data_IF_578892797510
#
_entry.id   IF_578892797510
#
_cell.length_a   1.000
_cell.length_b   1.000
_cell.length_c   1.000
_cell.angle_alpha   90.00
_cell.angle_beta   90.00
_cell.angle_gamma   90.00
#
_symmetry.space_group_name_H-M   'P 1'
#
loop_
_entity.id
_entity.type
_entity.pdbx_description
1 polymer ?
#
# COMPACT_ATOMS: atom_id res chain seq x y z
N UNK A 1 -20.55 -3.79 -8.48
CA UNK A 1 -19.02 -4.65 -7.70
C UNK A 1 -18.35 -3.14 -7.55
N UNK A 2 -17.77 -3.22 -6.47
CA UNK A 2 -17.20 -1.56 -5.88
C UNK A 2 -15.37 -2.37 -6.69
N UNK A 3 -14.93 -1.03 -7.72
CA UNK A 3 -13.51 -0.99 -7.76
C UNK A 3 -12.39 -0.59 -7.24
N UNK A 4 -11.62 -1.66 -7.05
CA UNK A 4 -10.51 -1.03 -5.68
C UNK A 4 -8.82 -0.77 -7.00
N UNK A 5 -8.64 0.32 -6.38
CA UNK A 5 -7.42 0.48 -7.10
C UNK A 5 -5.95 0.60 -6.45
N UNK A 6 -4.87 0.21 -6.34
CA UNK A 6 -3.76 0.23 -6.01
C UNK A 6 -2.92 1.28 -6.08
N UNK A 7 -2.48 2.37 -4.99
CA UNK A 7 -2.20 3.26 -5.05
C UNK A 7 -0.53 3.54 -4.53
N UNK A 8 0.17 3.83 -5.20
CA UNK A 8 1.93 3.76 -4.77
C UNK A 8 2.27 5.44 -4.97
N UNK A 9 3.04 5.50 -3.84
CA UNK A 9 4.38 6.46 -4.17
C UNK A 9 5.51 5.69 -4.43
N UNK A 10 6.57 6.04 -5.42
CA UNK A 10 8.30 5.24 -5.72
C UNK A 10 8.85 6.27 -5.94
N UNK A 11 10.15 5.76 -5.50
CA UNK A 11 11.45 6.08 -5.97
C UNK A 11 12.47 5.13 -5.92
N UNK A 12 13.22 4.94 -6.73
CA UNK A 12 14.39 3.95 -6.63
C UNK A 12 14.10 2.36 -6.26
N UNK A 13 13.00 1.93 -6.60
CA UNK A 13 12.32 0.36 -6.26
C UNK A 13 12.69 -0.77 -6.88
N UNK A 14 13.39 -0.72 -7.97
CA UNK A 14 13.77 -2.09 -8.71
C UNK A 14 13.69 -2.78 -8.08
N UNK A 15 14.05 -3.43 -6.73
CA UNK A 15 14.75 -4.44 -5.96
C UNK A 15 13.54 -5.35 -5.60
N UNK A 16 12.19 -4.42 -5.41
CA UNK A 16 10.80 -4.96 -4.58
C UNK A 16 10.00 -4.50 -5.15
N UNK A 17 9.72 -3.84 -6.39
CA UNK A 17 8.46 -3.56 -7.28
C UNK A 17 7.96 -4.46 -7.39
N UNK A 18 7.96 -5.53 -8.79
CA UNK A 18 7.89 -6.11 -9.16
C UNK A 18 7.79 -7.41 -8.28
N UNK A 19 8.13 -7.91 -6.99
CA UNK A 19 7.49 -8.87 -6.49
C UNK A 19 6.11 -8.05 -5.16
N UNK A 20 5.66 -7.11 -4.90
CA UNK A 20 4.69 -6.45 -4.38
C UNK A 20 3.79 -6.47 -5.60
N UNK A 21 4.08 -5.86 -6.77
CA UNK A 21 2.39 -5.69 -7.72
C UNK A 21 2.04 -7.44 -8.27
N UNK A 22 3.16 -8.37 -8.41
CA UNK A 22 2.81 -9.76 -8.17
C UNK A 22 1.65 -10.31 -7.46
N UNK A 23 2.16 -10.14 -6.12
CA UNK A 23 1.68 -10.50 -5.02
C UNK A 23 0.04 -9.59 -4.70
N UNK A 24 -0.21 -8.39 -5.44
CA UNK A 24 -1.28 -7.85 -5.09
C UNK A 24 -2.28 -7.86 -7.04
N UNK A 25 -1.44 -8.10 -7.69
CA UNK A 25 -2.38 -7.90 -9.01
C UNK A 25 -3.95 -8.50 -9.08
N UNK A 26 -4.10 -9.81 -8.43
CA UNK A 26 -5.08 -10.55 -8.25
C UNK A 26 -6.14 -9.81 -7.37
N UNK A 27 -5.56 -9.28 -6.42
CA UNK A 27 -6.51 -8.35 -5.35
C UNK A 27 -7.09 -6.95 -6.08
N UNK A 28 -6.63 -6.06 -6.95
CA UNK A 28 -7.31 -5.21 -7.65
C UNK A 28 -7.83 -4.70 -8.68
N UNK A 29 -8.55 -4.09 -9.30
CA UNK A 29 -8.87 -3.74 -10.72
C UNK A 29 -7.81 -3.14 -11.44
N UNK A 30 -7.23 -1.99 -11.00
CA UNK A 30 -6.48 -0.74 -11.43
C UNK A 30 -4.86 -0.65 -10.40
N UNK A 31 -4.09 -0.49 -11.19
CA UNK A 31 -2.27 0.32 -10.82
C UNK A 31 -2.45 1.68 -11.00
N UNK A 32 -1.91 2.22 -10.10
CA UNK A 32 -1.83 3.82 -9.93
C UNK A 32 -0.52 4.03 -9.35
N UNK A 33 0.63 4.07 -10.27
CA UNK A 33 1.92 4.56 -9.19
C UNK A 33 2.37 6.00 -9.66
N UNK A 34 2.73 6.69 -8.95
CA UNK A 34 3.22 7.85 -8.62
C UNK A 34 4.73 7.97 -8.69
N UNK A 35 5.53 8.26 -9.59
CA UNK A 35 7.09 8.32 -9.47
C UNK A 35 7.62 9.95 -8.88
N UNK A 36 8.25 9.49 -7.62
CA UNK A 36 8.66 10.64 -7.17
C UNK A 36 10.29 11.03 -7.59
N UNK A 37 10.94 10.47 -9.03
CA UNK A 37 12.24 11.05 -9.40
C UNK A 37 13.09 9.98 -9.24
N UNK A 38 12.71 8.56 -9.55
CA UNK A 38 13.26 7.13 -9.66
C UNK A 38 14.40 7.35 -11.28
N UNK A 39 15.41 6.94 -10.72
CA UNK A 39 16.55 6.47 -11.93
C UNK A 39 17.57 5.74 -12.32
N UNK A 40 16.22 4.65 -11.67
CA UNK A 40 16.15 2.97 -12.13
C UNK A 40 15.30 2.55 -12.96
N UNK A 41 14.89 1.15 -12.92
CA UNK A 41 13.94 0.39 -13.91
C UNK A 41 12.51 0.58 -13.19
N UNK A 42 12.66 1.35 -11.99
CA UNK A 42 11.01 1.45 -11.24
C UNK A 42 9.76 2.05 -12.34
N UNK A 43 10.00 2.82 -13.28
CA UNK A 43 9.06 3.01 -13.93
C UNK A 43 8.63 2.32 -15.37
N UNK A 44 9.84 1.57 -15.36
CA UNK A 44 9.63 0.26 -16.80
C UNK A 44 8.95 -1.39 -16.06
N UNK A 45 9.46 -1.69 -14.80
CA UNK A 45 8.47 -2.11 -13.88
C UNK A 45 7.35 -2.08 -13.90
N UNK A 46 7.04 -0.52 -13.26
CA UNK A 46 5.19 -0.50 -13.08
C UNK A 46 4.52 -0.56 -14.76
N UNK A 47 5.20 -0.08 -15.90
CA UNK A 47 4.56 -0.25 -17.13
C UNK A 47 4.49 -1.55 -17.38
N UNK A 48 5.53 -2.23 -16.84
CA UNK A 48 4.96 -4.08 -17.49
C UNK A 48 4.24 -4.61 -16.67
N UNK A 49 3.40 -3.90 -15.68
CA UNK A 49 2.22 -4.37 -15.13
C UNK A 49 0.85 -4.05 -15.39
N UNK A 50 0.70 -2.80 -16.28
CA UNK A 50 -0.01 -2.07 -16.79
C UNK A 50 -0.53 -1.09 -15.89
N UNK A 51 0.28 -0.75 -15.38
CA UNK A 51 -0.05 0.93 -13.78
C UNK A 51 0.15 1.97 -14.86
N UNK A 52 -0.59 2.74 -14.36
CA UNK A 52 -1.02 4.08 -14.70
C UNK A 52 0.11 5.19 -14.02
N UNK A 53 1.17 5.59 -14.29
CA UNK A 53 2.29 6.07 -14.19
C UNK A 53 1.87 7.92 -14.60
N UNK A 54 2.28 8.19 -13.16
CA UNK A 54 2.43 10.01 -12.89
C UNK A 54 3.40 10.13 -12.40
N UNK A 55 4.15 11.26 -12.79
CA UNK A 55 5.08 12.11 -11.97
C UNK A 55 5.20 13.13 -11.18
N UNK A 56 5.60 13.27 -9.93
CA UNK A 56 5.34 14.16 -8.72
C UNK A 56 7.21 14.50 -8.34
N UNK A 57 6.90 15.86 -8.24
CA UNK A 57 8.30 16.36 -7.98
C UNK A 57 8.18 16.54 -6.51
N UNK A 58 8.90 15.79 -6.24
CA UNK A 58 9.34 15.74 -4.68
C UNK A 58 9.88 17.13 -3.96
N UNK A 59 8.65 17.43 -2.98
CA UNK A 59 8.83 18.64 -2.23
C UNK A 59 9.59 18.76 -0.44
N UNK A 60 9.51 17.23 0.15
CA UNK A 60 9.60 16.57 1.03
C UNK A 60 8.17 16.24 1.93
N UNK A 61 7.22 16.27 1.94
CA UNK A 61 5.22 15.97 2.09
C UNK A 61 5.49 14.89 1.48
N UNK A 62 5.34 13.82 2.19
CA UNK A 62 4.35 12.63 2.06
C UNK A 62 3.04 12.50 2.05
N UNK A 63 2.69 12.75 2.99
CA UNK A 63 0.81 13.46 2.83
C UNK A 63 0.53 14.29 1.26
N UNK A 64 1.36 15.00 0.38
CA UNK A 64 1.36 15.95 -0.25
C UNK A 64 1.15 14.41 -1.54
N UNK A 65 2.15 13.96 -1.61
CA UNK A 65 2.97 13.02 -2.46
C UNK A 65 1.68 12.01 -2.51
N UNK A 66 0.93 11.17 -1.35
CA UNK A 66 0.58 10.14 -1.87
C UNK A 66 -0.94 10.96 -2.01
N UNK A 67 -1.56 11.80 -1.43
CA UNK A 67 -2.96 12.60 -1.83
C UNK A 67 -2.87 12.90 -3.49
N UNK A 68 -1.50 13.26 -4.31
CA UNK A 68 -1.68 13.46 -5.78
C UNK A 68 -1.80 12.26 -6.38
N UNK A 69 -0.88 10.77 -5.65
CA UNK A 69 -1.45 9.71 -6.04
C UNK A 69 -2.95 9.19 -5.79
N UNK A 70 -3.25 9.57 -5.00
CA UNK A 70 -5.11 9.37 -4.59
C UNK A 70 -5.56 9.66 -5.39
N UNK A 71 -5.15 11.37 -6.37
CA UNK A 71 -6.17 12.13 -7.20
C UNK A 71 -6.31 11.38 -8.39
N UNK A 72 -4.77 10.00 -8.99
CA UNK A 72 -4.85 9.64 -10.37
C UNK A 72 -5.92 8.49 -10.04
N UNK A 73 -6.54 7.90 -9.24
CA UNK A 73 -7.30 6.90 -9.36
C UNK A 73 -8.63 7.21 -9.24
N UNK A 74 -9.71 6.91 -10.30
CA UNK A 74 -10.55 6.44 -10.57
C UNK A 74 -11.44 5.68 -9.91
N UNK A 75 -10.98 5.12 -8.85
CA UNK A 75 -11.57 3.43 -8.42
C UNK A 75 -12.63 4.11 -7.27
N UNK A 76 -13.90 3.20 -6.86
CA UNK A 76 -14.40 3.23 -5.34
C UNK A 76 -13.25 3.33 -4.45
N UNK A 77 -12.43 2.42 -4.33
CA UNK A 77 -11.38 2.27 -3.37
C UNK A 77 -10.31 2.17 -3.59
N UNK A 78 -9.25 2.66 -3.06
CA UNK A 78 -7.49 2.68 -3.14
C UNK A 78 -6.91 1.71 -1.73
N UNK A 79 -6.52 0.95 -2.15
CA UNK A 79 -5.28 0.20 -1.53
C UNK A 79 -4.37 0.67 -1.37
N UNK A 80 -3.22 1.53 -0.39
CA UNK A 80 -2.75 2.38 -0.38
C UNK A 80 -1.14 1.22 0.43
N UNK A 81 0.01 1.27 -0.38
CA UNK A 81 0.92 0.20 -0.32
C UNK A 81 2.16 0.69 -0.70
N UNK A 82 3.46 0.78 0.20
CA UNK A 82 4.76 1.22 -0.20
C UNK A 82 5.19 -0.32 -0.77
N UNK A 83 6.63 0.03 -1.56
CA UNK A 83 6.63 -0.70 -2.66
C UNK A 83 7.19 -2.36 -2.19
N UNK A 84 7.95 -2.25 -0.55
CA UNK A 84 8.29 -3.34 0.11
C UNK A 84 7.60 -3.80 1.39
N UNK A 85 6.49 -4.01 0.74
CA UNK A 85 5.07 -4.28 1.29
C UNK A 85 4.73 -5.63 0.91
N UNK A 86 5.03 -6.86 0.96
CA UNK A 86 3.95 -7.79 0.09
C UNK A 86 2.91 -8.32 0.77
N UNK A 87 1.88 -8.95 -0.19
CA UNK A 87 0.74 -9.51 0.32
C UNK A 87 1.18 -10.99 0.72
N UNK A 88 0.58 -11.83 1.84
CA UNK A 88 1.46 -12.71 2.02
C UNK A 88 -0.24 -13.45 2.26
N UNK A 89 -1.70 -13.08 3.36
CA UNK A 89 -2.19 -13.85 3.50
C UNK A 89 -3.60 -12.39 2.95
N UNK A 90 -4.94 -13.35 2.72
CA UNK A 90 -5.90 -12.76 1.97
C UNK A 90 -6.15 -12.40 0.70
N UNK A 91 -7.54 -12.54 0.01
CA UNK A 91 -8.03 -12.45 -1.19
C UNK A 91 -8.67 -10.92 -1.45
N UNK A 92 -9.27 -10.82 -2.77
CA UNK A 92 -10.14 -10.43 -3.38
C UNK A 92 -11.74 -10.00 -2.66
N UNK A 93 -11.99 -11.48 -2.34
CA UNK A 93 -13.37 -12.13 -1.99
C UNK A 93 -13.29 -11.57 0.01
N UNK A 94 -12.39 -11.70 0.35
CA UNK A 94 -12.24 -11.15 1.73
C UNK A 94 -12.23 -9.28 1.95
N UNK A 95 -12.90 -9.04 0.77
CA UNK A 95 -12.76 -6.91 0.72
C UNK A 95 -13.85 -7.02 0.84
N UNK A 96 -14.53 -7.64 -0.71
CA UNK A 96 -16.02 -7.07 -1.01
C UNK A 96 -17.04 -6.90 0.05
N UNK A 97 -17.07 -7.62 0.99
CA UNK A 97 -18.34 -7.51 2.00
C UNK A 97 -17.85 -6.60 2.65
N UNK A 98 -16.60 -5.66 2.93
CA UNK A 98 -15.87 -4.46 3.28
C UNK A 98 -16.33 -3.40 2.38
N UNK A 99 -15.79 -3.69 1.34
CA UNK A 99 -16.33 -2.58 0.47
C UNK A 99 -17.49 -1.78 0.29
N UNK A 100 -18.34 -2.60 0.36
CA UNK A 100 -20.06 -2.19 0.20
C UNK A 100 -20.32 -0.80 1.02
N UNK A 101 -19.44 -0.78 2.25
CA UNK A 101 -20.21 0.35 2.97
C UNK A 101 -18.93 1.47 2.72
N UNK A 102 -19.19 2.42 2.78
CA UNK A 102 -18.29 3.52 2.02
C UNK A 102 -17.59 4.37 3.40
N UNK A 103 -18.29 4.09 4.20
CA UNK A 103 -18.33 5.01 5.53
C UNK A 103 -17.19 4.85 6.83
N UNK A 104 -16.40 3.92 6.26
CA UNK A 104 -15.43 3.13 6.89
C UNK A 104 -13.54 3.05 6.55
N UNK A 105 -12.57 3.01 7.33
CA UNK A 105 -11.63 2.77 6.28
C UNK A 105 -11.02 1.52 7.30
N UNK A 106 -9.99 0.54 6.17
CA UNK A 106 -9.92 -0.89 6.23
C UNK A 106 -8.44 -0.60 6.68
N UNK A 107 -8.28 -1.30 8.25
CA UNK A 107 -6.66 -1.62 8.22
C UNK A 107 -6.12 -3.07 8.54
N UNK A 108 -5.04 -2.80 7.50
CA UNK A 108 -4.83 -4.43 7.07
C UNK A 108 -3.21 -4.42 8.08
N UNK A 109 -2.98 -5.83 8.22
CA UNK A 109 -2.26 -6.27 9.44
C UNK A 109 -0.81 -6.15 8.44
N UNK A 110 0.42 -5.60 9.01
CA UNK A 110 2.10 -5.54 8.67
C UNK A 110 2.44 -6.66 9.60
N UNK A 111 3.16 -7.15 9.12
CA UNK A 111 4.32 -7.88 9.49
C UNK A 111 5.75 -7.86 9.52
N UNK A 112 6.63 -6.54 10.77
CA UNK A 112 7.48 -6.13 10.51
C UNK A 112 8.91 -6.91 11.07
N UNK A 113 9.66 -6.93 10.54
CA UNK A 113 11.30 -7.87 10.84
C UNK A 113 11.15 -6.93 12.18
N UNK A 114 11.74 -7.71 13.33
CA UNK A 114 12.25 -6.70 14.69
C UNK A 114 13.18 -7.28 15.04
N UNK A 115 13.64 -8.31 15.45
CA UNK A 115 15.28 -8.50 15.92
C UNK A 115 15.26 -10.12 15.75
N UNK A 116 16.71 -10.49 15.54
CA UNK A 116 17.14 -11.52 15.41
C UNK A 116 18.30 -12.22 16.51
N UNK A 117 17.96 -12.83 16.87
CA UNK A 117 18.95 -13.70 18.49
C UNK A 117 19.15 -15.10 18.39
N UNK A 118 20.14 -15.31 19.44
CA UNK A 118 20.00 -16.53 19.53
C UNK A 118 19.64 -16.98 20.87
N UNK A 119 18.64 -17.89 21.22
CA UNK A 119 18.52 -18.88 22.36
C UNK A 119 18.73 -20.37 22.15
N UNK A 120 19.30 -21.24 22.91
CA UNK A 120 19.73 -22.46 23.18
C UNK A 120 20.33 -22.87 22.25
N UNK A 121 21.48 -21.87 21.70
CA UNK A 121 22.42 -21.98 20.42
C UNK A 121 21.22 -21.90 18.66
N UNK A 122 20.20 -21.81 19.11
CA UNK A 122 19.04 -21.61 17.42
C UNK A 122 19.14 -20.02 17.39
N UNK A 123 19.40 -19.90 15.85
CA UNK A 123 18.74 -18.76 15.40
C UNK A 123 17.33 -18.43 15.69
N UNK A 124 16.50 -17.19 16.40
CA UNK A 124 15.20 -17.13 16.29
C UNK A 124 15.28 -15.96 15.62
N UNK A 125 14.39 -15.68 15.03
CA UNK A 125 13.68 -14.10 14.59
C UNK A 125 12.31 -13.69 15.12
N UNK A 126 12.16 -12.46 15.78
CA UNK A 126 11.22 -11.80 15.73
C UNK A 126 10.37 -11.12 15.16
N UNK A 127 9.26 -11.14 14.82
CA UNK A 127 8.57 -10.06 14.18
C UNK A 127 7.27 -9.30 15.22
N UNK A 128 7.22 -7.77 14.27
CA UNK A 128 6.38 -7.25 15.26
C UNK A 128 5.29 -7.15 14.52
N UNK A 129 3.45 -6.97 14.73
CA UNK A 129 2.64 -7.05 14.26
C UNK A 129 2.16 -5.53 14.45
N UNK A 130 1.88 -4.75 13.39
CA UNK A 130 1.09 -3.27 13.36
C UNK A 130 -0.54 -3.52 12.35
N UNK A 131 -1.12 -2.80 13.01
CA UNK A 131 -2.00 -2.12 12.03
C UNK A 131 -2.63 -1.04 11.01
N UNK A 132 -2.14 -0.83 10.21
CA UNK A 132 -2.47 0.35 9.48
C UNK A 132 -3.89 0.60 8.39
N UNK A 133 -4.44 1.89 8.62
CA UNK A 133 -5.32 2.04 7.75
C UNK A 133 -4.80 2.49 6.49
N UNK A 134 -4.91 1.61 5.58
CA UNK A 134 -4.54 1.44 3.97
C UNK A 134 -5.37 1.34 3.01
N UNK A 135 -6.76 0.61 3.18
CA UNK A 135 -7.74 0.62 1.80
C UNK A 135 -8.80 1.70 2.70
N UNK A 136 -8.80 2.72 1.77
CA UNK A 136 -9.42 3.67 1.95
C UNK A 136 -10.51 4.06 0.61
N UNK A 137 -11.88 4.64 1.48
CA UNK A 137 -12.65 5.05 0.30
C UNK A 137 -12.21 6.07 -0.87
N UNK A 138 -12.91 6.49 -1.72
CA UNK A 138 -12.77 7.47 -2.55
C UNK A 138 -12.68 8.56 -1.47
N UNK A 139 -11.95 9.56 -1.36
CA UNK A 139 -12.42 11.14 -0.82
C UNK A 139 -11.68 10.93 -0.08
N UNK A 140 -11.01 9.59 0.84
CA UNK A 140 -9.99 10.06 2.33
C UNK A 140 -8.65 10.41 1.58
N UNK A 141 -8.01 11.37 2.59
CA UNK A 141 -6.77 11.78 1.87
C UNK A 141 -5.93 11.36 3.63
N UNK A 142 -4.53 11.90 3.45
CA UNK A 142 -3.62 11.57 4.05
C UNK A 142 -3.46 13.18 4.47
N UNK A 143 -2.63 12.86 6.16
CA UNK A 143 -1.88 14.42 6.54
C UNK A 143 -0.47 14.34 7.26
N UNK A 144 -0.15 15.29 7.81
CA UNK A 144 1.34 14.85 7.54
C UNK A 144 2.16 14.67 6.81
N UNK A 145 3.44 15.74 7.21
CA UNK A 145 4.20 16.09 6.40
C UNK A 145 5.44 14.50 6.45
N UNK A 146 5.56 14.27 7.40
CA UNK A 146 6.29 12.86 7.87
C UNK A 146 5.57 12.59 8.82
N UNK A 147 5.22 10.83 8.81
CA UNK A 147 4.74 9.82 9.91
C UNK A 147 2.93 10.11 9.20
N UNK A 148 2.74 10.84 7.70
CA UNK A 148 1.33 10.18 7.54
C UNK A 148 0.11 9.77 8.14
N UNK A 149 -0.93 10.17 8.00
CA UNK A 149 -1.99 9.13 8.24
C UNK A 149 -3.21 9.32 7.67
N UNK A 150 -4.12 8.49 7.10
CA UNK A 150 -5.43 8.98 6.82
C UNK A 150 -6.03 9.87 8.03
N UNK A 151 -6.61 11.15 7.37
CA UNK A 151 -7.50 12.12 7.77
C UNK A 151 -8.98 11.51 7.30
N UNK A 152 -9.41 10.54 8.11
CA UNK A 152 -10.89 10.05 8.24
C UNK A 152 -11.46 10.68 9.82
N UNK A 153 -13.07 11.05 9.34
CA UNK A 153 -13.84 10.66 10.39
C UNK A 153 -14.18 9.58 10.50
N UNK A 154 -14.15 8.45 9.56
CA UNK A 154 -14.45 7.32 9.71
C UNK A 154 -13.86 6.07 10.23
N UNK A 155 -14.48 5.51 11.17
CA UNK A 155 -14.10 4.17 11.96
C UNK A 155 -13.29 3.40 11.28
N UNK A 156 -12.13 2.56 11.51
CA UNK A 156 -10.81 1.79 11.00
C UNK A 156 -11.30 0.60 11.53
N UNK A 157 -11.91 -0.20 10.61
CA UNK A 157 -11.89 -2.28 10.95
C UNK A 157 -10.85 -2.59 10.29
N UNK A 158 -10.71 -3.80 11.01
CA UNK A 158 -9.71 -4.47 11.13
C UNK A 158 -10.05 -5.84 9.71
N UNK A 159 -9.06 -5.47 8.52
CA UNK A 159 -9.24 -6.30 7.56
C UNK A 159 -8.34 -8.03 7.40
N UNK A 160 -8.85 -9.02 6.99
CA UNK A 160 -8.28 -10.42 6.91
C UNK A 160 -7.05 -10.55 5.80
N UNK A 161 -6.20 -8.65 5.55
CA UNK A 161 -4.92 -9.05 5.24
C UNK A 161 -3.83 -8.98 5.86
N UNK A 162 -2.86 -9.83 5.61
CA UNK A 162 -1.14 -9.18 6.14
C UNK A 162 -0.45 -9.70 4.97
N UNK A 163 0.15 -8.15 5.18
CA UNK A 163 1.24 -7.90 4.38
C UNK A 163 2.52 -8.09 5.25
N UNK A 164 3.49 -8.74 4.54
CA UNK A 164 5.41 -8.73 5.10
C UNK A 164 6.01 -7.39 4.64
N UNK A 165 6.64 -6.67 5.00
CA UNK A 165 7.04 -5.74 5.48
C UNK A 165 8.73 -5.97 5.70
N UNK A 166 9.61 -5.50 4.11
CA UNK A 166 11.25 -6.09 4.11
C UNK A 166 11.96 -5.45 4.42
#
# INVERSE_FOLDING_TARGET
>A
MKTLGLVMIVKNEERCLAKCLERVKDLVDKIYITDTGSTDRTKEIAASFGAVISDYVWNQDFSAARNFALDQSDCDWNLVLDADEYLIEGTRKDLEPFMENMEHVGAIQRKDFYNEGTVDGKKQVAYMYTWAGRLLPRGVRFSGRIHEQENSAFPADSLPLLFEHD
#
